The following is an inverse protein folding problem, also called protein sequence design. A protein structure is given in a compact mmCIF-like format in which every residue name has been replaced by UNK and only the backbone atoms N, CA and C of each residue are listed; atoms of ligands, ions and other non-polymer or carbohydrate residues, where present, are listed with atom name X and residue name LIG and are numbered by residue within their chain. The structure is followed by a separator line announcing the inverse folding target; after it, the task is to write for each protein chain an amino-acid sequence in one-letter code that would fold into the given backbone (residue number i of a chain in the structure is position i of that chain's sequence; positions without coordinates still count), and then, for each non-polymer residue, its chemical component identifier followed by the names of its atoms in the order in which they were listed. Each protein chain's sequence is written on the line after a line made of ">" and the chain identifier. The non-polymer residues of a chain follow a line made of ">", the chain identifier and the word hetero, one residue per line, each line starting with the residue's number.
data_IF_975297776656
#
_entry.id   IF_975297776656
#
_cell.length_a   1.000
_cell.length_b   1.000
_cell.length_c   1.000
_cell.angle_alpha   90.00
_cell.angle_beta   90.00
_cell.angle_gamma   90.00
#
_symmetry.space_group_name_H-M   'P 1'
#
loop_
_entity.id
_entity.type
_entity.pdbx_description
1 polymer ?
#
# COMPACT_ATOMS: atom_id res chain seq x y z
N UNK A 1 26.23 -40.54 31.01
CA UNK A 1 25.98 -39.23 30.61
C UNK A 1 25.51 -38.60 29.74
N UNK A 2 25.11 -39.47 28.57
CA UNK A 2 23.67 -39.12 27.49
C UNK A 2 22.83 -38.67 28.17
N UNK A 3 21.74 -38.88 28.43
CA UNK A 3 20.64 -38.80 29.15
C UNK A 3 20.55 -36.72 30.18
N UNK A 4 21.88 -36.66 30.28
CA UNK A 4 22.18 -35.41 30.77
C UNK A 4 22.26 -34.21 29.91
N UNK A 5 23.23 -34.95 29.04
CA UNK A 5 23.63 -34.00 28.18
C UNK A 5 22.21 -33.43 27.31
N UNK A 6 21.57 -34.49 26.94
CA UNK A 6 19.79 -34.27 26.15
C UNK A 6 18.85 -33.32 26.56
N UNK A 7 18.95 -33.31 28.26
CA UNK A 7 17.98 -32.52 29.41
C UNK A 7 18.65 -31.49 29.31
N UNK A 8 20.07 -31.19 29.04
CA UNK A 8 20.81 -29.27 29.23
C UNK A 8 20.37 -28.90 28.03
N UNK A 9 20.92 -30.12 26.99
CA UNK A 9 20.35 -29.32 25.22
C UNK A 9 18.88 -28.90 25.94
N UNK A 10 18.12 -29.78 25.82
CA UNK A 10 16.18 -29.12 26.21
C UNK A 10 16.41 -28.32 26.82
N UNK A 11 16.66 -27.97 28.36
CA UNK A 11 16.54 -27.12 28.87
C UNK A 11 17.08 -25.56 28.23
N UNK A 12 18.48 -25.69 27.38
CA UNK A 12 19.08 -24.50 27.17
C UNK A 12 18.08 -23.85 25.95
N UNK A 13 17.55 -24.91 25.57
CA UNK A 13 16.73 -24.08 24.12
C UNK A 13 15.36 -23.90 24.28
N UNK A 14 14.85 -24.33 25.62
CA UNK A 14 13.68 -23.59 26.15
C UNK A 14 14.09 -22.23 27.21
N UNK A 15 15.25 -21.93 27.55
CA UNK A 15 15.73 -21.32 27.98
C UNK A 15 15.73 -19.84 26.76
N UNK A 16 16.67 -20.19 25.99
CA UNK A 16 16.93 -19.56 24.39
C UNK A 16 14.65 -19.04 24.29
N UNK A 17 14.05 -19.77 23.50
CA UNK A 17 13.03 -20.15 23.45
C UNK A 17 11.67 -18.87 24.45
N UNK A 18 12.13 -18.69 25.62
CA UNK A 18 11.16 -18.05 26.63
C UNK A 18 11.02 -16.66 25.87
N UNK A 19 9.87 -16.51 26.16
CA UNK A 19 9.44 -15.13 25.59
C UNK A 19 10.11 -13.70 26.41
N UNK A 20 11.31 -12.72 25.52
CA UNK A 20 11.86 -12.02 26.00
C UNK A 20 10.23 -10.84 25.55
N UNK A 21 10.23 -10.36 26.39
CA UNK A 21 9.34 -9.32 26.99
C UNK A 21 9.76 -8.11 25.76
N UNK A 22 9.92 -7.56 24.68
CA UNK A 22 10.73 -6.68 23.81
C UNK A 22 9.77 -5.57 24.21
N UNK A 23 10.50 -5.01 25.42
CA UNK A 23 10.01 -3.36 25.18
C UNK A 23 10.89 -2.68 24.36
N UNK A 24 10.41 -2.68 23.10
CA UNK A 24 10.77 -1.86 21.93
C UNK A 24 9.85 -0.19 22.55
N UNK A 25 10.85 1.03 23.38
CA UNK A 25 11.12 1.84 23.46
C UNK A 25 11.78 2.12 21.88
N UNK A 26 11.29 1.95 20.90
CA UNK A 26 11.51 2.34 19.37
C UNK A 26 11.24 3.67 19.17
N UNK A 27 12.87 4.00 18.44
CA UNK A 27 12.18 5.76 17.85
C UNK A 27 11.91 5.15 16.31
N UNK A 28 10.53 6.00 16.79
CA UNK A 28 9.77 6.04 15.60
C UNK A 28 10.10 7.27 15.35
N UNK A 29 11.01 6.90 13.67
CA UNK A 29 10.96 7.81 12.66
C UNK A 29 10.33 8.29 11.46
N UNK A 30 9.51 9.19 11.82
CA UNK A 30 8.37 9.80 11.16
C UNK A 30 9.14 10.77 9.40
N UNK A 31 8.85 10.63 8.37
CA UNK A 31 9.57 11.06 7.24
C UNK A 31 8.57 11.59 6.62
N UNK A 32 8.42 13.03 6.79
CA UNK A 32 7.53 14.28 6.15
C UNK A 32 8.36 14.89 5.42
N UNK A 33 7.45 15.16 3.99
CA UNK A 33 8.87 15.47 3.06
C UNK A 33 7.98 16.06 1.50
N UNK A 34 8.70 16.52 0.88
CA UNK A 34 8.10 17.07 -0.99
C UNK A 34 8.76 15.96 -1.57
N UNK A 35 7.90 15.45 -2.57
CA UNK A 35 8.69 14.62 -4.24
C UNK A 35 8.04 15.22 -4.92
N UNK A 36 9.31 15.76 -6.33
CA UNK A 36 8.83 15.87 -7.92
C UNK A 36 9.07 14.99 -8.69
N UNK A 37 7.68 14.44 -9.12
CA UNK A 37 7.70 13.43 -10.35
C UNK A 37 7.99 14.49 -11.20
N UNK A 38 9.43 14.28 -12.24
CA UNK A 38 9.47 14.70 -13.35
C UNK A 38 8.52 14.54 -14.61
N UNK A 39 7.89 15.35 -15.20
CA UNK A 39 7.48 15.11 -16.44
C UNK A 39 8.05 15.31 -17.61
N UNK A 40 8.53 16.54 -18.43
CA UNK A 40 8.97 16.54 -19.24
C UNK A 40 9.71 18.40 -18.70
N UNK A 41 10.66 18.64 -19.75
CA UNK A 41 10.99 19.78 -20.38
C UNK A 41 9.77 21.16 -20.38
N UNK A 42 10.11 22.29 -20.18
CA UNK A 42 9.18 23.64 -20.01
C UNK A 42 8.95 23.44 -22.07
N UNK A 43 7.76 23.50 -22.53
CA UNK A 43 7.28 23.13 -23.90
C UNK A 43 7.40 24.71 -24.71
N UNK A 44 7.82 24.67 -25.97
CA UNK A 44 8.90 25.68 -26.56
C UNK A 44 7.48 26.77 -26.12
N UNK A 45 6.32 26.17 -26.76
CA UNK A 45 5.14 27.52 -26.87
C UNK A 45 5.15 27.74 -24.92
N UNK A 46 5.41 27.87 -24.12
CA UNK A 46 5.83 28.40 -22.73
C UNK A 46 6.81 29.20 -23.02
N UNK A 47 7.82 28.89 -23.30
CA UNK A 47 8.69 29.62 -23.61
C UNK A 47 8.88 30.99 -24.67
N UNK A 48 8.65 30.70 -25.64
CA UNK A 48 7.76 31.94 -25.98
C UNK A 48 7.49 32.94 -25.07
N UNK A 49 6.53 32.73 -24.91
CA UNK A 49 5.92 33.59 -23.66
C UNK A 49 6.61 33.60 -22.27
N UNK A 50 7.12 32.93 -21.88
CA UNK A 50 7.93 33.21 -20.42
C UNK A 50 9.14 32.76 -20.51
N UNK A 51 10.80 33.44 -21.25
CA UNK A 51 11.63 33.29 -21.78
C UNK A 51 12.60 33.07 -20.31
N UNK A 52 12.03 33.37 -19.50
CA UNK A 52 12.65 33.10 -18.15
C UNK A 52 12.70 31.83 -17.45
N UNK A 53 11.91 31.43 -18.36
CA UNK A 53 11.68 29.79 -17.62
C UNK A 53 12.73 28.50 -18.48
N UNK A 54 13.26 29.16 -19.14
CA UNK A 54 14.32 28.84 -20.07
C UNK A 54 15.21 27.65 -18.72
N UNK A 55 15.34 26.48 -19.17
CA UNK A 55 16.50 25.37 -18.34
C UNK A 55 15.24 24.98 -17.09
N UNK A 56 14.67 25.93 -17.05
CA UNK A 56 13.13 24.72 -15.85
C UNK A 56 12.55 23.57 -16.75
N UNK A 57 12.32 22.53 -15.63
CA UNK A 57 11.52 21.44 -15.79
C UNK A 57 9.72 21.46 -15.40
N UNK A 58 9.09 20.82 -16.02
CA UNK A 58 8.03 20.62 -15.49
C UNK A 58 7.81 19.45 -14.59
N UNK A 59 6.86 19.28 -13.95
CA UNK A 59 6.98 18.28 -12.79
C UNK A 59 5.44 18.12 -11.98
N UNK A 60 5.34 17.28 -11.12
CA UNK A 60 3.85 16.84 -10.13
C UNK A 60 4.98 16.95 -8.80
N UNK A 61 4.49 17.96 -8.21
CA UNK A 61 4.73 18.55 -6.64
C UNK A 61 4.06 17.26 -5.90
N UNK A 62 4.78 16.51 -4.76
CA UNK A 62 3.65 15.34 -3.80
C UNK A 62 4.22 15.88 -2.74
N UNK A 63 3.29 15.98 -1.66
CA UNK A 63 3.32 15.88 -0.09
C UNK A 63 3.54 14.31 0.05
N UNK A 64 4.60 13.94 0.86
CA UNK A 64 4.88 12.93 1.05
C UNK A 64 4.70 12.49 2.51
N UNK A 65 4.48 11.20 2.96
CA UNK A 65 4.64 10.67 4.65
C UNK A 65 5.18 9.03 4.39
N UNK A 66 6.11 9.20 5.65
CA UNK A 66 6.75 8.18 5.78
C UNK A 66 6.69 7.79 6.89
N UNK A 67 7.04 6.22 7.63
CA UNK A 67 7.59 6.28 8.62
C UNK A 67 8.56 4.61 9.00
N UNK A 68 9.71 5.08 9.40
CA UNK A 68 10.82 4.14 9.40
C UNK A 68 11.52 4.20 8.22
N UNK A 69 11.55 5.11 7.10
CA UNK A 69 11.86 5.33 6.26
C UNK A 69 11.26 4.85 4.75
N UNK A 70 10.29 4.41 5.09
CA UNK A 70 9.22 3.88 4.01
C UNK A 70 8.01 4.61 4.00
N UNK A 71 8.02 4.87 2.42
CA UNK A 71 6.96 5.77 2.39
C UNK A 71 5.78 5.11 2.20
N UNK A 72 4.79 5.78 2.55
CA UNK A 72 3.54 5.31 2.76
C UNK A 72 2.39 5.82 2.24
N UNK A 73 2.41 7.07 1.99
CA UNK A 73 1.38 7.83 1.36
C UNK A 73 1.97 9.58 0.68
N UNK A 74 0.70 9.42 -0.52
CA UNK A 74 1.38 10.75 -1.30
C UNK A 74 0.43 11.11 -1.35
N UNK A 75 0.04 12.71 -1.48
CA UNK A 75 -1.25 13.20 -2.08
C UNK A 75 -0.76 15.07 -2.59
N UNK A 76 -1.95 15.59 -2.73
CA UNK A 76 -1.64 16.87 -3.30
C UNK A 76 -1.58 17.03 -4.76
N UNK A 77 -0.40 16.07 -5.69
CA UNK A 77 -0.35 16.21 -7.10
C UNK A 77 -0.06 17.58 -7.79
N UNK A 78 0.32 18.72 -7.39
CA UNK A 78 0.03 20.05 -7.94
C UNK A 78 1.44 19.84 -8.96
N UNK A 79 0.92 20.55 -10.01
CA UNK A 79 1.90 20.79 -11.22
C UNK A 79 2.64 22.36 -10.93
N UNK A 80 4.09 21.79 -11.11
CA UNK A 80 4.77 22.84 -10.84
C UNK A 80 5.67 23.45 -11.52
N UNK A 81 6.47 24.05 -12.53
CA UNK A 81 7.93 24.48 -12.34
C UNK A 81 9.12 24.03 -11.58
N UNK A 82 9.78 23.37 -11.73
CA UNK A 82 11.05 23.25 -10.84
C UNK A 82 12.52 23.15 -11.87
N UNK A 83 13.55 24.12 -10.50
CA UNK A 83 14.92 23.96 -11.31
C UNK A 83 16.00 23.60 -10.15
N UNK A 84 17.06 22.54 -10.26
CA UNK A 84 17.82 22.07 -9.02
C UNK A 84 16.54 22.06 -7.70
N UNK A 85 16.59 23.08 -6.72
CA UNK A 85 16.03 23.21 -5.59
C UNK A 85 14.91 24.35 -5.35
N UNK A 86 14.76 24.76 -6.28
CA UNK A 86 13.31 25.83 -6.78
C UNK A 86 12.29 25.26 -7.26
N UNK A 87 10.94 25.48 -7.08
CA UNK A 87 9.69 25.95 -7.76
C UNK A 87 8.53 26.30 -7.74
N UNK A 88 8.14 26.61 -8.33
CA UNK A 88 7.13 27.67 -8.97
C UNK A 88 5.36 26.81 -9.30
N UNK A 89 4.52 27.35 -8.27
CA UNK A 89 2.98 26.46 -8.45
C UNK A 89 2.85 27.18 -10.14
N UNK A 90 2.39 26.09 -10.68
CA UNK A 90 1.78 26.49 -12.29
C UNK A 90 -0.10 27.03 -11.85
N UNK A 91 -0.46 28.04 -12.08
CA UNK A 91 -1.49 28.73 -11.99
C UNK A 91 -2.74 27.67 -12.43
N UNK A 92 -4.26 27.21 -12.30
CA UNK A 92 -4.54 26.17 -12.99
C UNK A 92 -4.89 26.73 -14.80
N UNK A 93 -5.38 28.03 -14.73
CA UNK A 93 -5.28 28.84 -15.89
C UNK A 93 -4.37 28.73 -17.29
N UNK A 94 -2.78 28.32 -16.75
CA UNK A 94 -2.12 28.15 -17.53
C UNK A 94 -1.40 26.70 -17.58
N UNK A 95 -2.24 25.72 -16.92
CA UNK A 95 -1.55 24.22 -16.83
C UNK A 95 -1.26 23.70 -18.07
N UNK A 96 -3.02 24.19 -19.23
CA UNK A 96 -2.89 23.74 -20.54
C UNK A 96 -1.32 24.07 -21.30
N UNK A 97 -0.62 25.60 -21.08
CA UNK A 97 -0.08 25.49 -21.74
C UNK A 97 1.60 24.88 -21.63
N UNK A 98 1.38 24.42 -20.98
CA UNK A 98 2.19 23.25 -19.96
C UNK A 98 2.25 21.87 -20.02
N UNK A 99 1.43 21.88 -21.65
CA UNK A 99 0.67 20.13 -21.77
C UNK A 99 0.78 19.33 -20.52
N UNK A 100 0.25 19.88 -19.21
CA UNK A 100 0.16 18.90 -18.58
C UNK A 100 -1.38 17.57 -18.19
N UNK A 101 -1.38 17.17 -18.09
CA UNK A 101 -1.99 16.35 -17.90
C UNK A 101 -3.19 16.15 -16.06
N UNK A 102 -3.47 15.22 -16.13
CA UNK A 102 -3.99 14.65 -14.77
C UNK A 102 -2.89 14.10 -13.86
N UNK A 103 -2.56 14.44 -13.05
CA UNK A 103 -1.33 14.03 -12.12
C UNK A 103 -1.62 12.38 -11.67
N UNK A 104 -0.38 11.34 -12.03
CA UNK A 104 -0.34 10.18 -12.15
C UNK A 104 -1.04 9.89 -10.81
N UNK A 105 -2.24 9.19 -11.15
CA UNK A 105 -2.82 8.09 -9.59
C UNK A 105 -2.25 6.81 -8.89
N UNK A 106 -1.07 6.88 -9.93
CA UNK A 106 -0.36 5.71 -9.79
C UNK A 106 1.08 5.90 -8.53
N UNK A 107 1.53 7.08 -8.60
CA UNK A 107 1.64 7.81 -7.88
C UNK A 107 1.82 7.74 -6.38
N UNK A 108 0.28 8.23 -5.88
CA UNK A 108 0.01 8.19 -4.74
C UNK A 108 0.40 6.77 -3.79
N UNK A 109 0.31 5.89 -4.32
CA UNK A 109 0.38 4.53 -3.62
C UNK A 109 2.08 4.07 -3.25
N UNK A 110 2.62 4.48 -2.54
CA UNK A 110 4.03 4.24 -2.55
C UNK A 110 4.06 2.36 -2.31
N UNK A 111 5.30 1.96 -2.60
CA UNK A 111 5.53 0.56 -1.74
C UNK A 111 5.28 -0.11 -0.05
N UNK A 112 5.47 1.30 0.33
CA UNK A 112 5.61 0.95 2.04
C UNK A 112 3.48 0.42 2.11
N UNK A 113 2.50 1.53 1.56
CA UNK A 113 1.23 0.88 1.67
C UNK A 113 0.83 0.05 1.34
N UNK A 114 1.67 -0.55 0.21
CA UNK A 114 1.17 -2.35 -0.13
C UNK A 114 1.64 -3.46 1.30
N UNK A 115 3.17 -3.03 1.37
CA UNK A 115 3.34 -3.92 3.02
C UNK A 115 2.67 -3.72 4.02
N UNK A 116 1.73 -2.60 4.13
CA UNK A 116 0.79 -2.25 5.09
C UNK A 116 -0.41 -2.94 5.04
N UNK A 117 -1.12 -2.85 3.85
CA UNK A 117 -2.00 -3.75 3.43
C UNK A 117 -2.10 -5.66 3.95
N UNK A 118 -0.94 -5.65 3.23
CA UNK A 118 -0.32 -7.44 3.35
C UNK A 118 -0.42 -7.46 5.08
N UNK A 119 0.25 -6.67 5.39
CA UNK A 119 0.48 -6.99 6.99
C UNK A 119 -0.99 -6.59 7.77
N UNK A 120 -1.86 -5.76 7.51
CA UNK A 120 -3.60 -5.91 7.99
C UNK A 120 -4.54 -7.26 7.39
N UNK A 121 -3.91 -7.75 6.08
CA UNK A 121 -4.71 -8.80 5.89
C UNK A 121 -4.23 -9.95 6.19
N UNK A 122 -3.39 -10.17 6.49
CA UNK A 122 -2.33 -11.52 7.24
C UNK A 122 -2.67 -11.33 8.69
N UNK A 123 -2.94 -10.11 9.51
CA UNK A 123 -3.51 -9.71 10.87
C UNK A 123 -5.20 -10.15 11.11
N UNK A 124 -5.91 -9.97 9.83
CA UNK A 124 -6.93 -10.36 10.08
C UNK A 124 -7.80 -12.12 9.63
N UNK A 125 -6.70 -12.56 8.44
CA UNK A 125 -6.47 -14.20 8.90
C UNK A 125 -6.17 -14.83 9.52
N UNK A 126 -5.25 -13.82 10.33
CA UNK A 126 -4.90 -14.50 11.69
C UNK A 126 -6.09 -14.74 12.63
N UNK A 127 -6.77 -13.39 12.67
CA UNK A 127 -8.11 -13.32 13.47
C UNK A 127 -9.17 -13.98 13.38
N UNK A 128 -9.50 -14.10 11.93
CA UNK A 128 -10.56 -15.49 11.03
C UNK A 128 -10.10 -16.50 11.49
N UNK A 129 -9.27 -16.86 12.57
CA UNK A 129 -8.87 -18.76 12.77
C UNK A 129 -10.03 -19.52 13.49
N UNK A 130 -10.91 -19.19 12.84
CA UNK A 130 -12.35 -19.50 14.17
C UNK A 130 -12.77 -20.83 12.22
N UNK A 131 -12.44 -20.40 11.11
CA UNK A 131 -12.76 -21.47 9.88
C UNK A 131 -12.04 -21.55 9.08
N UNK A 132 -10.81 -22.04 9.39
CA UNK A 132 -9.78 -22.42 8.28
C UNK A 132 -9.68 -22.58 6.99
N UNK A 133 -11.27 -23.57 6.71
CA UNK A 133 -11.18 -24.80 5.62
C UNK A 133 -12.17 -23.93 4.30
N UNK A 134 -12.53 -22.56 4.73
CA UNK A 134 -13.27 -22.30 3.72
C UNK A 134 -12.60 -20.79 3.80
N UNK A 135 -11.75 -20.33 4.12
CA UNK A 135 -10.39 -19.30 4.16
C UNK A 135 -9.58 -19.70 3.40
N UNK A 136 -8.78 -21.34 2.82
CA UNK A 136 -8.14 -21.40 1.93
C UNK A 136 -8.81 -21.34 0.62
N UNK A 137 -10.15 -21.84 0.10
CA UNK A 137 -10.37 -21.71 -0.76
C UNK A 137 -10.98 -20.25 -1.22
N UNK A 138 -11.26 -19.77 -0.19
CA UNK A 138 -11.47 -18.12 -0.66
C UNK A 138 -10.25 -17.23 -1.25
N UNK A 139 -9.29 -17.78 -0.07
CA UNK A 139 -7.73 -16.69 -0.91
C UNK A 139 -7.00 -17.35 -1.88
N UNK A 140 -7.13 -18.87 -2.38
CA UNK A 140 -6.44 -18.97 -3.41
C UNK A 140 -7.69 -18.50 -4.57
N UNK A 141 -9.03 -18.69 -4.38
CA UNK A 141 -9.88 -18.41 -5.62
C UNK A 141 -9.52 -16.43 -5.95
N UNK A 142 -9.48 -15.74 -4.78
CA UNK A 142 -8.74 -14.86 -5.03
C UNK A 142 -7.88 -14.15 -5.50
N UNK A 143 -6.79 -15.00 -5.12
CA UNK A 143 -5.37 -14.59 -6.06
C UNK A 143 -5.38 -15.04 -7.41
N UNK A 144 -6.26 -16.18 -7.32
CA UNK A 144 -5.82 -16.63 -8.85
C UNK A 144 -6.88 -15.49 -9.73
N UNK A 145 -8.26 -15.41 -9.29
CA UNK A 145 -9.07 -14.51 -9.87
C UNK A 145 -8.17 -12.54 -10.68
N UNK A 146 -7.68 -12.41 -9.48
CA UNK A 146 -7.24 -11.17 -9.46
C UNK A 146 -5.60 -11.20 -10.52
N UNK A 147 -4.12 -12.38 -10.58
CA UNK A 147 -3.60 -12.64 -11.17
C UNK A 147 -4.10 -12.56 -12.47
N UNK A 148 -5.48 -13.50 -13.26
CA UNK A 148 -5.66 -13.81 -14.07
C UNK A 148 -6.59 -12.73 -14.99
N UNK A 149 -7.36 -11.62 -13.99
CA UNK A 149 -7.33 -10.52 -14.31
C UNK A 149 -6.26 -9.40 -15.11
N UNK A 150 -5.23 -9.46 -14.11
CA UNK A 150 -3.90 -8.49 -14.37
C UNK A 150 -3.18 -9.19 -15.70
N UNK A 151 -3.41 -10.53 -15.72
CA UNK A 151 -2.83 -11.16 -16.91
C UNK A 151 -3.49 -10.53 -18.12
N UNK A 152 -4.54 -10.46 -18.89
CA UNK A 152 -5.34 -9.87 -18.97
C UNK A 152 -5.36 -8.29 -19.68
N UNK A 153 -4.53 -7.58 -19.15
CA UNK A 153 -4.24 -6.58 -19.17
C UNK A 153 -5.49 -5.08 -18.39
N UNK A 154 -6.05 -5.41 -17.34
CA UNK A 154 -6.94 -4.70 -17.13
C UNK A 154 -6.42 -3.92 -15.57
N UNK A 155 -6.66 -3.06 -15.60
CA UNK A 155 -6.58 -1.76 -14.64
C UNK A 155 -6.94 -2.20 -13.36
N UNK A 156 -5.83 -1.95 -12.26
CA UNK A 156 -6.25 -2.23 -10.96
C UNK A 156 -7.49 -1.38 -10.33
N UNK A 157 -8.13 -0.30 -11.43
CA UNK A 157 -9.18 0.37 -10.89
C UNK A 157 -10.53 -0.42 -10.94
N UNK A 158 -10.36 -1.54 -11.98
CA UNK A 158 -11.28 -2.51 -11.91
C UNK A 158 -11.00 -4.09 -11.04
N UNK A 159 -10.15 -4.02 -10.33
CA UNK A 159 -9.53 -5.34 -9.70
C UNK A 159 -9.87 -5.05 -8.14
N UNK A 160 -9.85 -3.80 -7.43
CA UNK A 160 -10.03 -3.49 -6.34
C UNK A 160 -11.94 -3.26 -6.11
N UNK A 161 -12.46 -2.87 -6.59
CA UNK A 161 -14.35 -3.25 -6.19
C UNK A 161 -14.65 -4.85 -6.60
N UNK A 162 -14.20 -5.49 -7.45
CA UNK A 162 -14.64 -6.75 -7.53
C UNK A 162 -13.86 -7.36 -7.14
N UNK A 163 -12.78 -7.26 -6.04
CA UNK A 163 -12.20 -8.46 -5.05
C UNK A 163 -13.18 -8.00 -3.26
N UNK A 164 -13.67 -6.31 -3.24
CA UNK A 164 -13.99 -6.09 -2.06
C UNK A 164 -15.82 -6.56 -2.14
N UNK A 165 -16.16 -6.69 -3.60
CA UNK A 165 -17.73 -7.11 -3.52
C UNK A 165 -17.46 -8.47 -3.09
N UNK A 166 -16.71 -9.81 -3.59
CA UNK A 166 -16.41 -11.14 -3.02
C UNK A 166 -16.45 -10.91 -1.86
N UNK A 167 -15.29 -10.17 -1.15
CA UNK A 167 -15.26 -10.17 0.78
C UNK A 167 -16.62 -9.81 1.15
N UNK A 168 -17.81 -8.81 0.46
CA UNK A 168 -18.89 -8.04 1.09
C UNK A 168 -19.94 -9.58 1.08
N UNK A 169 -20.03 -9.90 -0.32
CA UNK A 169 -20.68 -11.39 -0.58
C UNK A 169 -20.54 -12.47 0.73
N UNK A 170 -19.81 -12.48 0.60
CA UNK A 170 -18.91 -13.90 1.61
C UNK A 170 -19.30 -13.57 2.89
N UNK A 171 -19.28 -12.48 3.67
CA UNK A 171 -20.07 -11.33 4.62
C UNK A 171 -21.56 -11.38 5.16
N UNK A 172 -22.24 -11.76 3.83
CA UNK A 172 -23.58 -11.36 4.27
C UNK A 172 -24.23 -12.93 3.82
N UNK A 173 -23.63 -13.93 3.39
CA UNK A 173 -23.92 -15.57 3.10
C UNK A 173 -23.38 -16.14 4.05
N UNK A 174 -22.12 -15.50 4.62
CA UNK A 174 -22.26 -16.59 5.92
C UNK A 174 -22.32 -16.82 7.43
N UNK A 175 -23.96 -16.15 7.79
CA UNK A 175 -24.10 -15.90 8.77
C UNK A 175 -25.70 -16.82 8.80
N UNK A 176 -26.02 -17.98 7.59
CA UNK A 176 -27.32 -18.34 7.75
C UNK A 176 -27.44 -19.69 7.75
N UNK A 177 -26.70 -20.31 8.87
CA UNK A 177 -26.55 -22.01 9.01
C UNK A 177 -25.81 -22.71 10.59
N UNK A 178 -26.60 -21.72 11.29
CA UNK A 178 -26.70 -22.46 13.06
C UNK A 178 -27.68 -22.41 14.36
N UNK A 179 -29.07 -22.34 13.85
CA UNK A 179 -29.62 -22.06 14.95
C UNK A 179 -31.40 -22.65 14.08
N UNK A 180 -31.34 -23.86 14.19
CA UNK A 180 -32.41 -24.73 13.88
C UNK A 180 -32.45 -26.23 15.00
N UNK A 181 -32.70 -25.86 15.99
CA UNK A 181 -32.59 -26.93 16.81
C UNK A 181 -34.07 -27.07 17.12
N UNK A 182 -35.10 -28.28 16.14
CA UNK A 182 -35.98 -28.89 16.65
C UNK A 182 -36.05 -30.03 17.60
N UNK A 183 -36.66 -29.14 19.36
CA UNK A 183 -36.53 -30.16 20.40
C UNK A 183 -36.92 -31.41 20.15
N UNK A 184 -36.21 -32.12 20.75
CA UNK A 184 -37.05 -33.71 20.85
C UNK A 184 -37.73 -33.70 22.05
N UNK A 185 -39.16 -34.52 21.39
CA UNK A 185 -38.77 -35.57 22.36
C UNK A 185 -40.54 -36.53 21.30
#
# INVERSE_FOLDING_TARGET
>A
MKPILLFLTTALVLLLSAPREAEAKGIVIINTGRDILYMHDVPEAALEQLPELAGYKVGYKYSMFGVFWLDFWRWDGELVVYKDTEYAPIPASEQALFGAGSAPIGYHAPPGLLLVLCGILLAIASALKRNRKLMIGLTVGTAAGTAALYFMGLGLSTIIPASAAVGLLVMTYGTDDSDAEPYAE
#
